data_IF_793735064565
#
_entry.id   IF_793735064565
#
_cell.length_a   1.000
_cell.length_b   1.000
_cell.length_c   1.000
_cell.angle_alpha   90.00
_cell.angle_beta   90.00
_cell.angle_gamma   90.00
#
_symmetry.space_group_name_H-M   'P 1'
#
loop_
_entity.id
_entity.type
_entity.pdbx_description
1 polymer ?
#
# COMPACT_ATOMS: atom_id res chain seq x y z
N UNK A 1 1.16 -17.98 1.08
CA UNK A 1 1.77 -17.21 2.34
C UNK A 1 2.01 -16.84 3.85
N UNK A 2 2.90 -17.77 3.70
CA UNK A 2 3.89 -17.81 4.89
C UNK A 2 4.41 -16.51 5.00
N UNK A 3 5.36 -16.47 4.08
CA UNK A 3 6.28 -15.13 4.05
C UNK A 3 5.41 -13.82 4.14
N UNK A 4 4.38 -14.02 3.52
CA UNK A 4 3.26 -12.71 3.91
C UNK A 4 2.52 -12.86 5.90
N UNK A 5 2.58 -13.55 6.29
CA UNK A 5 2.48 -13.53 7.38
C UNK A 5 3.44 -13.66 8.36
N UNK A 6 4.78 -13.92 7.71
CA UNK A 6 5.98 -13.43 8.33
C UNK A 6 5.88 -11.90 8.86
N UNK A 7 5.57 -10.64 7.40
CA UNK A 7 5.51 -9.50 7.47
C UNK A 7 4.77 -9.39 8.65
N UNK A 8 3.36 -9.67 8.83
CA UNK A 8 2.54 -9.20 9.81
C UNK A 8 2.98 -9.38 11.50
N UNK A 9 4.40 -10.64 11.48
CA UNK A 9 4.86 -10.73 12.74
C UNK A 9 5.77 -9.77 13.06
N UNK A 10 6.16 -9.66 11.75
CA UNK A 10 7.72 -8.96 11.94
C UNK A 10 7.81 -7.88 12.58
N UNK A 11 9.01 -7.31 13.58
CA UNK A 11 9.22 -6.52 14.72
C UNK A 11 9.17 -5.47 14.01
N UNK A 12 10.14 -5.27 13.10
CA UNK A 12 9.91 -4.04 12.53
C UNK A 12 9.07 -3.29 11.49
N UNK A 13 7.97 -4.35 10.89
CA UNK A 13 7.04 -3.93 10.27
C UNK A 13 5.56 -3.05 11.52
N UNK A 14 5.63 -3.82 12.61
CA UNK A 14 4.71 -3.66 13.22
C UNK A 14 5.34 -2.34 14.58
N UNK A 15 6.42 -2.11 14.38
CA UNK A 15 6.54 -1.20 15.27
C UNK A 15 6.68 0.45 14.17
N UNK A 16 6.75 0.35 12.99
CA UNK A 16 6.38 1.26 11.91
C UNK A 16 5.03 1.79 11.62
N UNK A 17 4.14 0.14 11.75
CA UNK A 17 2.57 0.66 11.68
C UNK A 17 2.12 1.25 12.92
N UNK A 18 2.72 0.79 13.76
CA UNK A 18 2.49 1.80 15.45
C UNK A 18 2.65 3.74 15.23
N UNK A 19 3.99 3.28 14.59
CA UNK A 19 4.06 4.84 14.47
C UNK A 19 3.16 5.40 13.99
N UNK A 20 3.32 5.08 12.31
CA UNK A 20 2.02 5.51 11.45
C UNK A 20 0.32 5.83 12.55
N UNK A 21 0.40 5.12 13.15
CA UNK A 21 -1.15 4.65 13.80
C UNK A 21 -1.57 6.03 14.21
N UNK A 22 0.00 6.06 15.58
CA UNK A 22 -0.06 7.06 16.46
C UNK A 22 0.57 8.84 15.87
N UNK A 23 0.84 9.06 14.51
CA UNK A 23 1.28 10.17 14.12
C UNK A 23 -0.59 10.37 13.25
N UNK A 24 -1.31 9.73 13.28
CA UNK A 24 -2.81 9.60 12.43
C UNK A 24 -3.66 9.52 13.44
N UNK A 25 -3.75 9.49 14.84
CA UNK A 25 -4.39 9.32 15.90
C UNK A 25 -5.78 10.36 15.59
N UNK A 26 -5.34 11.43 15.75
CA UNK A 26 -5.87 12.34 15.40
C UNK A 26 -6.28 12.82 13.72
N UNK A 27 -5.55 12.21 12.92
CA UNK A 27 -6.15 12.49 11.42
C UNK A 27 -7.36 11.92 11.05
N UNK A 28 -8.23 13.35 10.88
CA UNK A 28 -9.50 13.45 9.96
C UNK A 28 -10.00 12.86 8.83
N UNK A 29 -8.76 12.81 8.33
CA UNK A 29 -8.89 12.41 6.59
C UNK A 29 -8.62 10.88 6.88
N UNK A 30 -8.51 10.10 5.23
CA UNK A 30 -7.93 8.80 5.19
C UNK A 30 -6.68 8.26 5.73
N UNK A 31 -6.69 7.33 6.89
CA UNK A 31 -5.48 6.87 7.34
C UNK A 31 -4.89 5.67 7.14
N UNK A 32 -3.57 5.14 6.97
CA UNK A 32 -2.76 4.29 6.46
C UNK A 32 -2.62 3.08 7.46
N UNK A 33 -4.01 2.69 8.06
CA UNK A 33 -3.63 1.54 9.07
C UNK A 33 -3.54 -0.07 8.59
N UNK A 34 -3.75 -1.27 9.16
CA UNK A 34 -3.74 -2.40 8.60
C UNK A 34 -5.06 -2.66 7.65
N UNK A 35 -5.93 -1.69 8.09
CA UNK A 35 -7.13 -2.00 6.90
C UNK A 35 -6.98 -1.20 5.72
N UNK A 36 -6.31 -0.01 5.75
CA UNK A 36 -5.77 0.30 4.43
C UNK A 36 -5.39 -0.52 3.40
N UNK A 37 -4.02 -1.05 4.09
CA UNK A 37 -3.15 -2.12 3.55
C UNK A 37 -3.55 -3.65 3.26
N UNK A 38 -4.51 -4.15 3.76
CA UNK A 38 -5.22 -5.16 3.18
C UNK A 38 -5.93 -4.96 2.18
N UNK A 39 -6.79 -3.95 1.85
CA UNK A 39 -8.28 -3.60 1.59
C UNK A 39 -7.23 -3.74 -0.20
N UNK A 40 -5.80 -2.44 0.07
CA UNK A 40 -5.37 -2.68 -0.72
C UNK A 40 -4.58 -3.90 -1.53
N UNK A 41 -4.58 -4.80 -0.69
CA UNK A 41 -3.80 -6.24 -1.48
C UNK A 41 -4.85 -6.45 -2.22
N UNK A 42 -5.95 -7.17 -1.25
CA UNK A 42 -7.51 -7.67 -1.52
C UNK A 42 -7.78 -6.86 -3.06
N UNK A 43 -8.03 -5.84 -3.10
CA UNK A 43 -8.32 -5.07 -4.83
C UNK A 43 -7.72 -5.34 -5.29
N UNK A 44 -6.51 -5.30 -5.05
CA UNK A 44 -5.37 -5.55 -6.33
C UNK A 44 -5.30 -7.26 -6.81
N UNK A 45 -5.23 -8.15 -5.46
CA UNK A 45 -5.12 -9.41 -6.20
C UNK A 45 -6.77 -9.74 -6.82
N UNK A 46 -7.76 -9.69 -6.23
CA UNK A 46 -9.21 -9.62 -7.11
C UNK A 46 -8.31 -9.22 -8.63
N UNK A 47 -8.56 -8.16 -9.53
CA UNK A 47 -8.25 -7.25 -10.52
C UNK A 47 -7.21 -8.08 -10.92
N UNK A 48 -5.94 -8.85 -10.44
CA UNK A 48 -4.93 -9.57 -10.62
C UNK A 48 -5.51 -10.73 -11.69
N UNK A 49 -6.51 -11.51 -10.83
CA UNK A 49 -7.22 -12.56 -11.14
C UNK A 49 -8.28 -12.32 -12.29
N UNK A 50 -8.91 -11.32 -12.40
CA UNK A 50 -10.25 -10.75 -13.17
C UNK A 50 -9.12 -10.24 -14.87
N UNK A 51 -8.03 -10.00 -14.74
CA UNK A 51 -7.31 -9.28 -15.64
C UNK A 51 -6.15 -10.68 -15.87
N UNK A 52 -7.11 -11.95 -15.55
CA UNK A 52 -5.64 -13.26 -15.58
C UNK A 52 -3.95 -12.86 -15.73
N UNK A 53 -3.35 -11.98 -14.76
CA UNK A 53 -2.04 -11.69 -14.51
C UNK A 53 -1.31 -12.90 -14.49
N UNK A 54 -0.35 -13.51 -14.68
CA UNK A 54 0.36 -14.45 -13.90
C UNK A 54 1.73 -13.37 -13.13
N UNK A 55 1.37 -13.33 -12.06
CA UNK A 55 1.56 -12.71 -10.65
C UNK A 55 1.46 -13.84 -9.46
N UNK A 56 2.69 -13.71 -8.65
CA UNK A 56 2.90 -14.92 -7.33
C UNK A 56 1.54 -14.26 -6.06
N UNK A 57 0.49 -14.06 -5.70
CA UNK A 57 -0.40 -13.72 -4.75
C UNK A 57 0.74 -12.92 -3.49
N UNK A 58 1.67 -13.72 -3.33
CA UNK A 58 2.57 -13.04 -2.04
C UNK A 58 3.36 -11.74 -2.33
N UNK A 59 3.60 -11.89 -3.84
CA UNK A 59 4.50 -10.53 -4.44
C UNK A 59 3.49 -9.46 -3.98
N UNK A 60 1.93 -9.62 -4.69
CA UNK A 60 0.51 -8.68 -4.67
C UNK A 60 0.68 -8.15 -2.90
N UNK A 61 0.60 -9.07 -2.42
CA UNK A 61 0.03 -8.85 -0.66
C UNK A 61 1.68 -8.12 0.04
N UNK A 62 2.33 -8.62 -0.18
CA UNK A 62 3.70 -7.75 0.70
C UNK A 62 4.25 -6.54 0.10
N UNK A 63 4.15 -6.12 -1.21
CA UNK A 63 3.76 -4.46 -2.12
C UNK A 63 3.19 -4.04 -1.31
N UNK A 64 1.60 -4.15 -1.21
CA UNK A 64 0.44 -3.62 -0.18
C UNK A 64 0.52 -3.32 1.11
N UNK A 65 0.98 -4.53 2.04
CA UNK A 65 1.76 -4.17 3.23
C UNK A 65 2.57 -3.48 3.28
N UNK A 66 3.81 -3.08 2.22
CA UNK A 66 4.68 -2.30 2.90
C UNK A 66 4.89 -0.90 1.58
N UNK A 67 4.18 -0.62 0.90
CA UNK A 67 3.62 0.51 0.40
C UNK A 67 3.68 1.79 0.92
N UNK A 68 2.92 1.81 2.25
CA UNK A 68 2.92 3.34 2.94
C UNK A 68 3.66 2.85 4.28
N UNK A 69 4.94 1.73 4.69
CA UNK A 69 5.50 1.73 6.16
C UNK A 69 5.78 2.88 6.27
N UNK A 70 6.69 3.77 5.20
CA UNK A 70 7.42 5.21 5.00
C UNK A 70 6.88 6.56 5.73
N UNK A 71 5.34 6.26 5.97
CA UNK A 71 4.74 7.12 6.54
C UNK A 71 4.80 8.28 7.58
N UNK A 72 5.52 7.30 8.49
CA UNK A 72 6.14 7.74 9.40
C UNK A 72 7.50 9.15 8.98
N UNK A 73 8.38 8.46 8.63
CA UNK A 73 9.47 9.11 7.57
C UNK A 73 8.64 10.18 7.32
N UNK A 74 7.96 10.10 6.43
CA UNK A 74 7.13 11.93 5.83
C UNK A 74 7.23 12.40 6.56
N UNK A 75 5.95 11.92 7.64
CA UNK A 75 5.44 13.08 8.79
C UNK A 75 6.58 13.99 9.62
N UNK A 76 7.60 12.76 9.80
CA UNK A 76 8.55 13.38 10.81
C UNK A 76 9.82 14.00 10.21
N UNK A 77 10.57 13.47 8.80
CA UNK A 77 11.45 13.55 8.10
C UNK A 77 11.47 14.54 6.70
N UNK A 78 10.20 14.51 5.87
CA UNK A 78 9.79 15.12 4.68
C UNK A 78 10.30 13.67 3.85
N UNK A 79 10.69 12.75 4.24
CA UNK A 79 11.42 12.06 3.54
C UNK A 79 9.81 11.01 2.07
N UNK A 80 10.25 11.54 0.96
CA UNK A 80 8.62 10.53 -0.21
C UNK A 80 8.71 9.31 0.64
N UNK A 81 7.68 8.66 1.46
CA UNK A 81 6.99 7.63 1.94
C UNK A 81 7.69 6.43 0.86
N UNK A 82 7.34 6.37 -0.62
CA UNK A 82 7.51 5.16 -1.13
C UNK A 82 8.98 5.02 -1.20
N UNK A 83 10.28 5.98 -0.92
CA UNK A 83 11.64 5.64 -1.00
C UNK A 83 11.46 5.03 0.35
N UNK A 84 10.89 5.86 1.08
CA UNK A 84 11.15 5.01 2.81
C UNK A 84 10.74 3.85 2.75
N UNK A 85 9.63 3.43 2.27
CA UNK A 85 8.69 2.09 2.25
C UNK A 85 10.22 1.13 1.77
N UNK A 86 10.48 1.18 0.94
CA UNK A 86 11.39 0.86 0.01
C UNK A 86 12.85 0.04 0.49
N UNK A 87 13.06 1.23 1.55
CA UNK A 87 14.53 1.10 2.15
C UNK A 87 14.04 0.25 4.07
N UNK A 88 13.17 0.57 4.45
CA UNK A 88 12.62 0.19 5.27
C UNK A 88 11.97 -1.80 5.13
N UNK A 89 11.53 -1.39 4.37
CA UNK A 89 11.19 -2.91 3.34
C UNK A 89 11.96 -4.06 3.20
N UNK A 90 12.98 -3.62 3.13
CA UNK A 90 14.30 -4.44 2.36
C UNK A 90 14.61 -5.24 3.55
N UNK A 91 14.81 -4.66 4.69
CA UNK A 91 15.22 -5.27 6.63
C UNK A 91 14.39 -6.82 6.29
N UNK A 92 13.04 -6.26 5.89
CA UNK A 92 11.41 -6.91 6.70
C UNK A 92 11.78 -7.92 5.56
N UNK A 93 12.09 -8.32 4.42
CA UNK A 93 11.54 -8.84 2.93
C UNK A 93 12.86 -9.95 3.49
N UNK A 94 14.02 -9.50 3.76
CA UNK A 94 15.33 -10.53 4.15
C UNK A 94 15.17 -10.94 5.05
N UNK A 95 14.52 -10.81 6.30
CA UNK A 95 14.04 -11.67 7.42
C UNK A 95 12.78 -12.41 7.26
N UNK A 96 11.79 -11.74 6.48
CA UNK A 96 10.45 -13.01 5.73
C UNK A 96 10.72 -14.33 4.96
N UNK A 97 12.24 -14.07 4.41
CA UNK A 97 12.61 -14.78 3.24
C UNK A 97 12.33 -14.69 1.92
N UNK A 98 11.71 -13.43 1.74
CA UNK A 98 11.79 -13.11 0.23
C UNK A 98 13.24 -13.18 -0.52
N UNK A 99 13.10 -13.94 -1.87
CA UNK A 99 14.49 -13.68 -2.46
C UNK A 99 14.43 -12.86 -3.51
N UNK A 100 16.16 -12.45 -3.97
CA UNK A 100 15.78 -10.74 -4.71
C UNK A 100 15.20 -10.67 -5.76
N UNK A 101 14.59 -11.36 -6.20
CA UNK A 101 13.59 -11.62 -7.57
C UNK A 101 11.85 -10.76 -7.07
N UNK A 102 11.84 -11.43 -6.43
CA UNK A 102 10.96 -11.67 -5.45
C UNK A 102 10.44 -9.70 -5.17
N UNK A 103 11.43 -9.53 -4.09
CA UNK A 103 11.87 -8.43 -3.90
C UNK A 103 12.20 -7.20 -5.14
N UNK A 104 12.38 -7.43 -6.00
CA UNK A 104 12.34 -6.81 -6.80
C UNK A 104 11.20 -6.36 -7.78
N UNK A 105 10.88 -7.48 -7.70
CA UNK A 105 8.91 -6.87 -8.23
C UNK A 105 8.21 -6.43 -7.05
N UNK A 106 8.36 -6.47 -5.64
CA UNK A 106 7.84 -6.05 -4.63
C UNK A 106 8.11 -4.23 -4.91
N UNK A 107 9.13 -4.14 -4.81
CA UNK A 107 9.97 -2.86 -4.71
C UNK A 107 9.54 -2.08 -5.87
N UNK A 108 9.40 -2.60 -7.11
CA UNK A 108 8.94 -1.54 -8.22
C UNK A 108 7.18 -1.48 -8.91
N UNK A 109 6.65 -2.21 -7.59
CA UNK A 109 5.06 -1.62 -7.01
C UNK A 109 5.27 -0.72 -6.79
N UNK A 110 6.02 -0.65 -5.33
CA UNK A 110 5.69 0.27 -4.23
C UNK A 110 6.60 1.41 -4.74
N UNK A 111 7.94 1.16 -5.54
CA UNK A 111 8.34 2.72 -5.84
C UNK A 111 7.33 3.42 -7.26
N UNK A 112 6.37 2.90 -7.69
CA UNK A 112 5.49 3.15 -9.09
C UNK A 112 4.12 3.47 -8.12
N UNK A 113 3.38 3.32 -7.25
CA UNK A 113 1.96 3.21 -6.82
C UNK A 113 1.36 4.56 -6.70
N UNK A 114 2.21 5.72 -6.79
CA UNK A 114 1.87 6.88 -6.89
C UNK A 114 1.89 7.58 -8.36
N UNK A 115 2.29 6.27 -9.35
CA UNK A 115 2.16 7.52 -10.80
C UNK A 115 1.16 6.48 -11.44
N UNK A 116 -0.02 7.39 -12.38
CA UNK A 116 -0.75 7.03 -13.02
C UNK A 116 -0.31 6.50 -14.31
N UNK A 117 -0.53 6.18 -15.25
CA UNK A 117 -0.52 5.82 -16.55
C UNK A 117 1.29 4.72 -16.75
N UNK A 118 1.24 3.76 -16.03
CA UNK A 118 2.50 3.14 -15.96
C UNK A 118 2.36 2.36 -17.59
N UNK A 119 3.35 1.67 -18.32
CA UNK A 119 3.42 0.55 -18.80
C UNK A 119 3.57 -0.91 -18.67
N UNK A 120 2.87 -0.62 -17.16
CA UNK A 120 2.50 -2.42 -16.81
C UNK A 120 1.70 -2.20 -16.02
N UNK A 121 0.65 -3.07 -16.47
CA UNK A 121 -0.88 -3.51 -16.19
C UNK A 121 -1.30 -3.65 -14.62
N UNK A 122 -0.67 -4.47 -14.18
CA UNK A 122 -0.05 -4.94 -12.55
C UNK A 122 0.02 -3.13 -11.63
N UNK A 123 1.21 -2.15 -11.79
CA UNK A 123 1.21 -0.90 -11.59
C UNK A 123 0.13 -0.18 -11.71
N UNK A 124 -0.35 0.07 -12.69
CA UNK A 124 -1.72 0.47 -12.75
C UNK A 124 -2.75 -0.02 -11.86
N UNK A 125 -3.09 -1.29 -11.98
CA UNK A 125 -4.21 -1.87 -11.08
C UNK A 125 -3.72 -1.36 -9.54
N UNK A 126 -2.57 -1.71 -9.07
CA UNK A 126 -2.04 -1.44 -7.79
C UNK A 126 -2.10 -0.03 -7.42
N UNK A 127 -1.85 1.13 -8.58
CA UNK A 127 -2.33 2.71 -8.14
C UNK A 127 -3.51 2.24 -8.58
N UNK A 128 -4.38 1.68 -8.49
CA UNK A 128 -5.85 1.98 -8.47
C UNK A 128 -6.22 1.30 -7.25
N UNK A 129 -6.06 0.33 -6.68
CA UNK A 129 -6.41 -0.27 -5.50
C UNK A 129 -6.14 0.58 -4.56
N UNK A 130 -5.40 1.11 -4.74
CA UNK A 130 -4.65 2.39 -3.06
C UNK A 130 -5.59 3.60 -3.12
N UNK A 131 -6.50 3.50 -4.37
CA UNK A 131 -7.67 4.77 -4.41
C UNK A 131 -8.73 4.16 -4.22
N UNK A 132 -9.10 3.56 -4.58
CA UNK A 132 -10.52 2.58 -4.48
C UNK A 132 -10.64 2.08 -3.45
N UNK A 133 -9.65 1.60 -2.52
CA UNK A 133 -10.25 1.69 -1.24
C UNK A 133 -10.65 2.13 -0.27
N UNK A 134 -10.75 3.73 -0.24
CA UNK A 134 -11.31 4.44 0.30
C UNK A 134 -12.95 4.24 -0.01
N UNK A 135 -13.13 5.02 1.09
CA UNK A 135 -14.40 5.45 1.13
C UNK A 135 -15.12 6.43 1.09
N UNK A 136 -15.39 6.94 0.09
CA UNK A 136 -15.51 8.63 -0.42
C UNK A 136 -17.06 8.79 -0.09
N UNK A 137 -17.85 7.65 -0.33
CA UNK A 137 -19.11 8.07 -0.27
C UNK A 137 -19.86 7.87 1.25
N UNK A 138 -19.06 7.65 2.61
CA UNK A 138 -19.64 7.95 3.66
C UNK A 138 -18.31 8.92 4.41
N UNK A 139 -17.36 9.51 4.04
CA UNK A 139 -16.26 10.37 4.50
C UNK A 139 -17.04 11.99 4.70
N UNK A 140 -16.92 11.69 6.15
CA UNK A 140 -17.30 12.93 6.87
C UNK A 140 -16.35 14.48 6.16
N UNK A 141 -14.97 13.69 5.87
CA UNK A 141 -13.82 15.46 5.98
C UNK A 141 -14.02 15.41 4.10
N UNK A 142 -15.31 14.83 3.37
CA UNK A 142 -14.84 14.93 1.98
C UNK A 142 -15.02 16.44 1.46
N UNK A 143 -15.65 16.98 2.25
CA UNK A 143 -15.51 19.23 2.10
C UNK A 143 -14.28 19.56 2.28
N UNK A 144 -13.26 18.77 2.75
CA UNK A 144 -11.87 19.43 2.84
C UNK A 144 -10.93 18.42 2.72
N UNK A 145 -11.55 17.61 1.70
CA UNK A 145 -10.48 16.58 0.74
C UNK A 145 -9.80 17.36 0.13
N UNK A 146 -8.47 17.28 -0.31
CA UNK A 146 -7.57 17.23 -1.18
C UNK A 146 -7.52 16.57 -2.19
N UNK A 147 -8.25 15.66 -2.21
CA UNK A 147 -7.94 14.63 -3.14
C UNK A 147 -8.75 15.37 -4.67
N UNK A 148 -8.33 15.20 -6.21
CA UNK A 148 -9.40 15.90 -7.28
C UNK A 148 -10.53 14.35 -7.22
N UNK A 149 -11.69 14.91 -7.54
CA UNK A 149 -12.45 14.35 -7.67
C UNK A 149 -12.58 13.20 -8.08
N UNK A 150 -11.76 12.87 -9.34
CA UNK A 150 -11.80 11.75 -10.17
C UNK A 150 -10.78 10.36 -9.63
N UNK A 151 -10.61 11.17 -8.23
CA UNK A 151 -9.46 9.76 -7.05
C UNK A 151 -11.09 9.68 -6.47
N UNK A 152 -11.50 10.03 -5.67
CA UNK A 152 -12.89 9.96 -5.10
C UNK A 152 -13.48 9.20 -5.48
N UNK A 153 -14.50 7.99 -4.92
CA UNK A 153 -15.18 6.94 -4.91
C UNK A 153 -16.57 7.29 -4.38
N UNK A 154 -17.57 7.89 -4.64
CA UNK A 154 -19.16 8.46 -4.37
C UNK A 154 -20.30 7.26 -4.51
N UNK A 155 -19.54 6.02 -5.04
CA UNK A 155 -20.52 4.83 -5.56
C UNK A 155 -19.05 4.19 -5.66
N UNK A 156 -19.55 2.48 -5.03
CA UNK A 156 -19.47 1.16 -5.37
C UNK A 156 -18.91 1.03 -6.61
N UNK A 157 -17.20 1.22 -7.04
CA UNK A 157 -15.85 1.10 -8.18
C UNK A 157 -15.74 -0.48 -8.02
N UNK A 158 -15.74 -0.77 -8.83
CA UNK A 158 -15.09 -2.62 -9.16
C UNK A 158 -13.91 -1.95 -10.31
#
# INVERSE_FOLDING_TARGET
>A
MEKVNAILKNRKFCAYLSKINKLEENRKYCKHNIQHLLDVARITYIKVLEENINVKKEIVYAAALLHDIGRWQQYEEGIPHELASIKLGKDILDQCGFDNEEEKKIFDLIGNHRKKDSDSLLKNIFYYSDKACRNCFMCKAISECNWPDEKKNYSIKY
#
